data_IF_442387804396
#
_entry.id   IF_442387804396
#
_cell.length_a   1.000
_cell.length_b   1.000
_cell.length_c   1.000
_cell.angle_alpha   90.00
_cell.angle_beta   90.00
_cell.angle_gamma   90.00
#
_symmetry.space_group_name_H-M   'P 1'
#
loop_
_entity.id
_entity.type
_entity.pdbx_description
1 polymer ?
#
# COMPACT_ATOMS: atom_id res chain seq x y z
N UNK A 1 -17.44 -9.16 36.16
CA UNK A 1 -17.36 -10.45 35.59
C UNK A 1 -18.38 -10.79 34.88
N UNK A 2 -19.86 -10.37 35.61
CA UNK A 2 -21.00 -11.21 34.98
C UNK A 2 -21.49 -10.56 33.86
N UNK A 3 -21.60 -9.12 33.44
CA UNK A 3 -21.79 -8.46 32.58
C UNK A 3 -20.90 -8.52 31.21
N UNK A 4 -20.43 -9.08 31.01
CA UNK A 4 -19.40 -9.64 29.98
C UNK A 4 -20.68 -9.70 28.55
N UNK A 5 -20.45 -9.05 27.62
CA UNK A 5 -21.71 -9.92 26.73
C UNK A 5 -21.07 -10.77 25.57
N UNK A 6 -19.70 -10.75 25.63
CA UNK A 6 -19.00 -11.33 24.59
C UNK A 6 -18.20 -13.35 25.13
N UNK A 7 -18.87 -13.38 26.90
CA UNK A 7 -18.37 -14.44 27.65
C UNK A 7 -18.91 -15.75 27.11
N UNK A 8 -19.75 -15.36 26.43
CA UNK A 8 -20.78 -16.73 25.77
C UNK A 8 -20.11 -16.94 24.05
N UNK A 9 -19.71 -16.15 23.44
CA UNK A 9 -19.65 -16.35 22.10
C UNK A 9 -18.71 -17.17 21.75
N UNK A 10 -17.61 -17.50 22.11
CA UNK A 10 -16.62 -18.88 21.96
C UNK A 10 -17.83 -20.40 21.97
N UNK A 11 -18.58 -20.04 23.14
CA UNK A 11 -19.64 -21.17 23.05
C UNK A 11 -20.70 -21.01 22.42
N UNK A 12 -21.27 -20.44 21.56
CA UNK A 12 -21.98 -19.75 20.57
C UNK A 12 -21.67 -20.55 19.20
N UNK A 13 -20.39 -19.60 19.42
CA UNK A 13 -19.60 -20.04 17.75
C UNK A 13 -19.03 -21.37 17.53
N UNK A 14 -18.99 -22.00 19.41
CA UNK A 14 -18.47 -23.71 18.42
C UNK A 14 -19.98 -24.48 18.16
N UNK A 15 -20.86 -24.29 18.85
CA UNK A 15 -22.09 -24.33 18.53
C UNK A 15 -22.78 -24.00 16.68
N UNK A 16 -22.77 -22.68 16.69
CA UNK A 16 -22.93 -22.58 15.33
C UNK A 16 -22.06 -22.92 14.48
N UNK A 17 -20.87 -23.39 14.40
CA UNK A 17 -19.81 -24.15 13.17
C UNK A 17 -20.30 -25.77 13.48
N UNK A 18 -20.85 -26.53 14.27
CA UNK A 18 -21.72 -27.89 14.11
C UNK A 18 -22.84 -27.73 14.02
N UNK A 19 -23.82 -26.84 13.38
CA UNK A 19 -24.95 -26.65 12.69
C UNK A 19 -24.34 -26.33 11.14
N UNK A 20 -24.77 -27.92 10.64
CA UNK A 20 -24.70 -27.93 8.92
C UNK A 20 -25.69 -27.13 8.18
N UNK A 21 -26.93 -26.66 9.09
CA UNK A 21 -27.90 -26.10 8.48
C UNK A 21 -27.59 -24.30 8.99
N UNK A 22 -26.54 -24.21 9.09
CA UNK A 22 -26.07 -22.77 9.97
C UNK A 22 -27.34 -22.47 11.04
N UNK A 23 -27.47 -20.97 10.92
CA UNK A 23 -28.52 -20.28 11.74
C UNK A 23 -29.89 -20.94 12.00
N UNK A 24 -30.66 -21.38 11.35
CA UNK A 24 -32.07 -21.39 11.35
C UNK A 24 -31.94 -22.93 12.45
N UNK A 25 -31.09 -23.57 11.93
CA UNK A 25 -30.89 -24.92 12.94
C UNK A 25 -30.18 -24.40 14.14
N UNK A 26 -29.29 -23.36 13.94
CA UNK A 26 -28.51 -22.89 15.41
C UNK A 26 -29.94 -22.67 16.68
N UNK A 27 -30.97 -22.01 15.83
CA UNK A 27 -31.90 -21.16 16.51
C UNK A 27 -33.40 -22.33 17.01
N UNK A 28 -33.14 -23.01 16.50
CA UNK A 28 -34.08 -24.41 16.18
C UNK A 28 -33.50 -25.34 17.69
N UNK A 29 -32.75 -25.44 17.44
CA UNK A 29 -31.72 -26.08 18.99
C UNK A 29 -31.77 -25.18 19.91
N UNK A 30 -31.57 -24.30 20.21
CA UNK A 30 -32.07 -23.08 21.11
C UNK A 30 -32.97 -22.93 21.97
N UNK A 31 -34.64 -22.89 20.60
CA UNK A 31 -35.44 -23.13 20.52
C UNK A 31 -36.21 -23.88 21.75
N UNK A 32 -35.51 -25.07 21.12
CA UNK A 32 -35.90 -26.66 21.46
C UNK A 32 -35.09 -26.54 23.12
N UNK A 33 -34.15 -26.56 23.45
CA UNK A 33 -33.66 -26.35 24.64
C UNK A 33 -34.75 -25.65 25.27
N UNK A 34 -35.15 -23.68 25.07
CA UNK A 34 -36.14 -23.78 25.74
C UNK A 34 -37.26 -24.21 26.09
N UNK A 35 -38.12 -24.82 25.46
CA UNK A 35 -39.26 -25.55 25.11
C UNK A 35 -38.85 -27.07 26.42
N UNK A 36 -38.20 -27.96 26.56
CA UNK A 36 -37.82 -28.52 27.55
C UNK A 36 -37.43 -28.52 28.40
N UNK A 37 -36.47 -27.39 28.77
CA UNK A 37 -35.46 -26.84 30.33
C UNK A 37 -35.98 -26.19 30.87
N UNK A 38 -37.26 -25.07 30.00
CA UNK A 38 -37.78 -23.90 30.66
C UNK A 38 -39.52 -23.76 30.28
N UNK A 39 -39.88 -23.21 31.23
CA UNK A 39 -41.77 -22.90 30.82
C UNK A 39 -41.58 -21.64 30.22
N UNK A 40 -40.64 -21.34 29.39
CA UNK A 40 -40.91 -19.89 28.04
C UNK A 40 -42.20 -20.18 27.50
N UNK A 41 -42.48 -21.02 26.91
CA UNK A 41 -43.33 -21.21 26.34
C UNK A 41 -45.18 -21.13 26.82
N UNK A 42 -44.93 -21.83 28.23
CA UNK A 42 -46.27 -22.72 28.99
C UNK A 42 -46.40 -21.61 30.40
N UNK A 43 -45.31 -20.89 30.79
CA UNK A 43 -45.36 -20.34 32.16
C UNK A 43 -46.03 -19.30 32.08
N UNK A 44 -46.23 -18.33 30.81
CA UNK A 44 -46.93 -16.95 30.54
C UNK A 44 -48.19 -16.75 30.56
N UNK A 45 -48.63 -15.72 29.89
CA UNK A 45 -49.72 -15.59 29.76
C UNK A 45 -50.00 -15.88 28.01
N UNK A 46 -51.18 -16.05 27.27
CA UNK A 46 -50.91 -16.23 25.81
C UNK A 46 -50.52 -15.23 25.40
N UNK A 47 -49.03 -15.62 23.99
CA UNK A 47 -48.67 -14.79 23.32
C UNK A 47 -47.62 -13.56 24.13
N UNK A 48 -47.49 -13.87 25.21
CA UNK A 48 -45.88 -12.99 25.71
C UNK A 48 -44.81 -13.73 24.97
N UNK A 49 -44.40 -15.09 25.03
CA UNK A 49 -43.24 -15.53 24.91
C UNK A 49 -43.27 -15.00 23.34
N UNK A 50 -43.91 -14.70 22.51
CA UNK A 50 -44.09 -14.31 20.90
C UNK A 50 -43.52 -12.96 21.23
N UNK A 51 -43.90 -12.01 22.18
CA UNK A 51 -43.83 -11.00 22.19
C UNK A 51 -42.19 -10.40 23.04
N UNK A 52 -41.81 -11.02 23.97
CA UNK A 52 -40.16 -11.67 24.42
C UNK A 52 -39.67 -11.46 22.76
N UNK A 53 -39.78 -12.86 22.04
CA UNK A 53 -38.66 -12.87 21.00
C UNK A 53 -38.85 -12.03 19.93
N UNK A 54 -40.10 -10.91 19.75
CA UNK A 54 -40.09 -10.13 18.79
C UNK A 54 -38.91 -8.83 19.52
N UNK A 55 -39.29 -8.25 20.45
CA UNK A 55 -38.93 -7.56 20.77
C UNK A 55 -37.03 -7.66 21.06
N UNK A 56 -36.77 -8.84 21.70
CA UNK A 56 -35.91 -9.13 21.75
C UNK A 56 -34.83 -8.66 20.00
N UNK A 57 -35.43 -9.74 19.09
CA UNK A 57 -35.09 -9.68 18.12
C UNK A 57 -34.58 -8.19 17.18
N UNK A 58 -35.81 -7.34 17.44
CA UNK A 58 -36.45 -6.11 16.77
C UNK A 58 -34.84 -4.82 17.70
N UNK A 59 -34.67 -5.01 19.04
CA UNK A 59 -33.92 -4.55 19.58
C UNK A 59 -32.63 -4.12 19.12
N UNK A 60 -32.20 -5.83 19.04
CA UNK A 60 -30.45 -6.28 18.32
C UNK A 60 -30.98 -6.25 16.80
N UNK A 61 -31.55 -5.97 16.30
CA UNK A 61 -31.30 -5.64 14.57
C UNK A 61 -31.26 -4.38 14.75
N UNK A 62 -32.43 -3.46 15.07
CA UNK A 62 -32.23 -1.99 15.01
C UNK A 62 -30.55 -1.74 14.98
N UNK A 63 -29.79 -2.33 16.35
CA UNK A 63 -28.56 -1.70 16.88
C UNK A 63 -27.46 -1.99 15.75
N UNK A 64 -27.65 -3.48 15.01
CA UNK A 64 -27.06 -3.53 14.18
C UNK A 64 -27.03 -2.77 13.05
N UNK A 65 -28.10 -2.50 12.38
CA UNK A 65 -28.73 -1.88 10.93
C UNK A 65 -27.54 -0.42 11.57
N UNK A 66 -28.28 0.36 12.59
CA UNK A 66 -27.34 1.70 12.35
C UNK A 66 -25.58 1.35 13.21
N UNK A 67 -24.80 1.01 13.47
CA UNK A 67 -24.02 0.36 13.69
C UNK A 67 -22.93 0.08 12.15
N UNK A 68 -23.83 -0.97 11.28
CA UNK A 68 -23.83 -0.67 9.85
C UNK A 68 -23.75 0.18 8.96
N UNK A 69 -24.40 1.01 9.21
CA UNK A 69 -25.22 2.34 8.38
C UNK A 69 -23.36 3.22 8.81
N UNK A 70 -23.19 3.39 10.21
CA UNK A 70 -22.21 4.29 10.44
C UNK A 70 -21.28 3.94 9.80
N UNK A 71 -20.69 2.37 9.65
CA UNK A 71 -19.36 1.93 9.50
C UNK A 71 -19.73 2.38 8.06
N UNK A 72 -20.52 2.36 7.38
CA UNK A 72 -20.65 2.50 6.12
C UNK A 72 -20.51 3.83 5.70
N UNK A 73 -21.03 4.92 6.50
CA UNK A 73 -20.95 5.94 6.44
C UNK A 73 -19.12 6.62 6.87
N UNK A 74 -18.89 6.01 7.49
CA UNK A 74 -17.24 6.47 8.02
C UNK A 74 -16.38 5.91 6.84
N UNK A 75 -16.67 4.92 6.10
CA UNK A 75 -16.10 4.24 4.90
C UNK A 75 -16.09 5.59 3.73
N UNK A 76 -17.70 5.96 3.73
CA UNK A 76 -17.58 6.39 2.25
C UNK A 76 -16.58 8.04 2.42
N UNK A 77 -17.01 8.42 3.82
CA UNK A 77 -16.42 9.60 4.16
C UNK A 77 -14.67 9.72 3.89
N UNK A 78 -13.72 8.71 4.59
CA UNK A 78 -12.63 8.41 4.31
C UNK A 78 -12.01 8.16 2.95
N UNK A 79 -13.07 7.46 2.12
CA UNK A 79 -12.72 7.19 0.28
C UNK A 79 -12.81 8.26 -0.19
N UNK A 80 -13.72 9.63 0.06
CA UNK A 80 -13.84 10.96 -0.63
C UNK A 80 -13.02 11.77 0.15
N UNK A 81 -12.18 11.74 0.90
CA UNK A 81 -11.08 12.31 1.99
C UNK A 81 -9.20 11.99 0.63
N UNK A 82 -9.50 10.55 0.88
CA UNK A 82 -8.39 10.33 0.01
C UNK A 82 -8.94 10.74 -1.33
N UNK A 83 -9.94 10.05 -1.78
CA UNK A 83 -10.13 11.07 -3.22
C UNK A 83 -9.68 12.21 -3.60
N UNK A 84 -9.76 13.34 -2.71
CA UNK A 84 -9.76 14.48 -2.85
C UNK A 84 -8.22 15.34 -2.42
N UNK A 85 -8.06 14.53 -1.33
CA UNK A 85 -6.07 14.66 -1.65
C UNK A 85 -5.28 13.90 -2.79
N UNK A 86 -6.16 12.87 -3.13
CA UNK A 86 -5.39 12.46 -4.75
C UNK A 86 -5.13 13.41 -5.38
N UNK A 87 -6.66 14.13 -5.95
CA UNK A 87 -7.14 14.89 -7.18
C UNK A 87 -6.42 16.48 -6.69
N UNK A 88 -5.96 16.90 -5.34
CA UNK A 88 -5.41 17.65 -5.00
C UNK A 88 -3.74 18.03 -5.30
N UNK A 89 -3.11 16.55 -4.86
CA UNK A 89 -1.73 16.65 -5.04
C UNK A 89 -1.72 15.72 -6.96
N UNK A 90 -2.69 15.79 -7.62
CA UNK A 90 -2.15 15.12 -8.68
C UNK A 90 -1.96 17.04 -9.41
N UNK A 91 -3.54 17.73 -9.09
CA UNK A 91 -3.48 18.85 -9.69
C UNK A 91 -1.72 20.36 -9.38
N UNK A 92 -1.81 19.64 -8.36
CA UNK A 92 -0.41 20.37 -8.12
C UNK A 92 0.75 20.22 -8.77
N UNK A 93 0.99 18.55 -8.77
CA UNK A 93 2.06 17.70 -9.97
C UNK A 93 1.90 18.32 -11.30
N UNK A 94 0.93 18.53 -11.74
CA UNK A 94 0.42 19.10 -13.31
C UNK A 94 0.65 20.96 -13.12
N UNK A 95 0.69 21.45 -11.93
CA UNK A 95 0.23 22.87 -12.02
C UNK A 95 2.32 23.15 -11.89
N UNK A 96 2.89 21.92 -11.29
CA UNK A 96 4.50 22.18 -11.13
C UNK A 96 5.02 21.77 -12.67
N UNK A 97 4.01 20.86 -13.32
CA UNK A 97 4.66 20.30 -14.73
C UNK A 97 4.41 21.65 -15.86
N UNK A 98 3.60 22.58 -15.49
CA UNK A 98 2.96 23.56 -16.24
C UNK A 98 3.29 24.85 -16.29
N UNK A 99 4.55 24.94 -14.78
CA UNK A 99 5.40 26.33 -15.41
C UNK A 99 5.97 26.74 -16.43
N UNK A 100 5.45 27.72 -17.41
CA UNK A 100 6.14 27.80 -18.51
C UNK A 100 7.71 28.20 -18.24
N UNK A 101 8.34 27.52 -18.79
CA UNK A 101 9.98 28.47 -19.00
C UNK A 101 9.86 29.38 -18.80
N UNK A 102 9.95 30.13 -18.06
CA UNK A 102 10.03 31.67 -18.32
C UNK A 102 11.12 31.95 -18.84
N UNK A 103 11.09 31.76 -20.10
CA UNK A 103 12.16 32.79 -21.04
C UNK A 103 12.18 34.09 -20.91
N UNK A 104 12.77 34.58 -19.94
CA UNK A 104 13.14 36.01 -20.24
C UNK A 104 13.91 36.20 -21.79
N UNK A 105 13.87 36.58 -22.30
CA UNK A 105 14.88 37.28 -24.10
C UNK A 105 15.69 37.58 -22.97
N UNK A 106 17.00 36.96 -23.15
CA UNK A 106 18.39 37.49 -22.96
C UNK A 106 18.58 37.93 -23.96
N UNK A 107 18.72 39.43 -24.29
CA UNK A 107 19.30 40.18 -24.76
C UNK A 107 20.41 39.54 -25.88
N UNK A 108 20.24 40.11 -27.53
CA UNK A 108 21.35 39.06 -28.50
C UNK A 108 23.11 39.71 -28.22
N UNK A 109 22.80 40.60 -27.00
CA UNK A 109 24.09 41.22 -26.76
C UNK A 109 25.20 40.10 -25.95
N UNK A 110 24.52 39.16 -24.95
CA UNK A 110 25.73 38.07 -24.33
C UNK A 110 26.24 36.62 -25.25
N UNK A 111 25.48 36.64 -26.64
CA UNK A 111 26.05 35.32 -27.54
C UNK A 111 27.19 35.84 -28.19
N UNK A 112 27.27 37.37 -28.29
CA UNK A 112 28.70 37.19 -29.22
C UNK A 112 30.16 37.40 -28.00
N UNK A 113 29.78 37.77 -27.18
CA UNK A 113 30.82 37.31 -25.93
C UNK A 113 31.18 35.96 -25.60
N UNK A 114 29.91 34.77 -25.88
CA UNK A 114 30.20 33.58 -25.80
C UNK A 114 31.43 33.00 -27.20
N UNK A 115 31.19 33.41 -28.42
CA UNK A 115 31.77 33.15 -29.76
C UNK A 115 32.99 34.01 -29.53
N UNK A 116 33.34 35.01 -29.17
CA UNK A 116 34.72 35.80 -29.18
C UNK A 116 35.62 34.90 -28.03
N UNK A 117 35.35 34.50 -26.98
CA UNK A 117 35.83 33.75 -26.54
C UNK A 117 36.35 32.65 -26.68
N UNK A 118 35.40 31.50 -27.26
CA UNK A 118 35.44 30.46 -28.09
C UNK A 118 36.62 30.69 -29.37
N UNK A 119 36.70 31.80 -30.30
CA UNK A 119 37.43 31.82 -31.19
C UNK A 119 38.73 32.01 -30.51
N UNK A 120 38.84 32.50 -29.69
CA UNK A 120 40.65 32.35 -28.91
C UNK A 120 41.05 31.61 -28.22
N UNK A 121 40.63 30.85 -27.42
CA UNK A 121 40.55 29.47 -27.45
C UNK A 121 41.09 28.51 -28.28
N UNK A 122 40.66 28.33 -29.42
CA UNK A 122 41.07 27.59 -30.28
C UNK A 122 41.75 28.45 -31.22
N UNK A 123 42.32 29.54 -31.14
CA UNK A 123 43.65 30.32 -31.56
C UNK A 123 45.02 29.76 -30.81
N UNK A 124 44.57 29.68 -29.39
CA UNK A 124 45.68 29.29 -28.75
C UNK A 124 46.32 27.89 -28.68
N UNK A 125 45.50 27.35 -29.56
CA UNK A 125 45.47 25.44 -29.70
C UNK A 125 46.39 24.78 -30.88
N UNK A 126 46.66 26.32 -31.79
CA UNK A 126 47.13 25.84 -33.28
C UNK A 126 48.37 25.87 -33.59
N UNK A 127 49.20 26.12 -32.12
CA UNK A 127 50.87 25.94 -32.26
C UNK A 127 51.84 25.21 -31.31
N UNK A 128 51.72 23.60 -31.34
CA UNK A 128 52.28 23.43 -31.40
C UNK A 128 52.29 22.01 -31.39
N UNK A 129 52.87 21.24 -32.47
CA UNK A 129 52.68 20.07 -33.23
C UNK A 129 53.08 18.80 -32.50
N UNK A 130 52.92 17.79 -33.66
CA UNK A 130 53.83 16.83 -34.10
C UNK A 130 54.22 15.08 -33.11
N UNK A 131 53.47 14.52 -33.49
CA UNK A 131 54.01 13.11 -33.53
C UNK A 131 53.03 11.90 -33.69
N UNK A 132 53.86 10.93 -34.48
CA UNK A 132 52.96 10.10 -35.17
C UNK A 132 52.59 8.36 -34.26
N UNK A 133 51.71 7.85 -34.44
CA UNK A 133 51.33 6.18 -33.81
C UNK A 133 50.55 5.67 -33.98
N UNK A 134 50.49 4.67 -34.63
CA UNK A 134 49.42 3.70 -35.56
C UNK A 134 48.88 2.77 -34.35
N UNK A 135 47.44 2.54 -34.63
CA UNK A 135 46.51 1.26 -34.75
C UNK A 135 45.24 1.16 -34.61
N UNK A 136 44.47 0.70 -35.95
CA UNK A 136 42.95 0.31 -35.42
C UNK A 136 42.81 -0.68 -34.90
N UNK A 137 41.82 -0.87 -34.30
CA UNK A 137 40.44 -1.79 -34.51
C UNK A 137 39.17 -1.15 -34.22
N UNK A 138 37.82 -1.02 -34.45
CA UNK A 138 36.68 -0.77 -33.64
C UNK A 138 36.46 -1.94 -33.02
N UNK A 139 35.66 -2.16 -32.22
CA UNK A 139 34.06 -0.91 -32.54
C UNK A 139 33.05 -1.60 -30.75
N UNK A 140 32.50 -0.58 -30.50
CA UNK A 140 31.52 -0.28 -29.66
C UNK A 140 30.80 -1.42 -29.01
N UNK A 141 29.75 -1.34 -27.55
CA UNK A 141 28.85 -0.15 -27.10
C UNK A 141 28.87 0.48 -25.64
N UNK A 142 29.40 1.07 -25.55
CA UNK A 142 29.01 1.83 -24.37
C UNK A 142 28.57 3.24 -23.86
N UNK A 143 27.00 2.81 -23.19
CA UNK A 143 26.59 3.65 -22.92
C UNK A 143 26.23 3.88 -21.65
N UNK A 144 27.24 4.55 -21.14
CA UNK A 144 26.74 5.25 -19.50
C UNK A 144 25.51 5.99 -19.44
N UNK A 145 24.20 5.29 -18.86
CA UNK A 145 23.37 5.95 -18.57
C UNK A 145 23.55 6.55 -17.19
N UNK A 146 24.02 7.54 -17.70
CA UNK A 146 24.12 9.67 -15.93
C UNK A 146 23.12 9.85 -16.10
N UNK A 147 22.03 9.62 -15.62
CA UNK A 147 21.08 10.05 -14.99
C UNK A 147 21.06 10.63 -13.62
N UNK A 148 22.02 10.98 -12.77
CA UNK A 148 21.98 11.48 -11.48
C UNK A 148 20.62 12.13 -11.56
N UNK A 149 19.61 11.97 -11.08
CA UNK A 149 18.34 12.74 -10.96
C UNK A 149 18.18 13.10 -9.51
N UNK A 150 18.55 14.21 -9.11
CA UNK A 150 18.31 14.48 -7.19
C UNK A 150 17.70 14.16 -6.90
N UNK A 151 16.44 13.56 -7.05
CA UNK A 151 15.87 12.83 -6.38
C UNK A 151 16.36 11.76 -5.91
N UNK A 152 16.69 10.63 -6.45
CA UNK A 152 17.74 9.29 -6.56
C UNK A 152 18.75 8.99 -5.38
N UNK A 153 19.24 10.60 -4.52
CA UNK A 153 20.20 10.59 -3.34
C UNK A 153 19.80 10.15 -2.46
N UNK A 154 20.47 8.91 -1.75
CA UNK A 154 20.03 8.44 -0.49
C UNK A 154 18.75 6.87 -0.84
N UNK A 155 18.26 6.65 -2.09
CA UNK A 155 17.72 5.47 -2.00
C UNK A 155 18.56 4.54 -2.63
N UNK A 156 18.51 2.84 -2.43
CA UNK A 156 18.96 2.03 -2.70
C UNK A 156 18.69 1.65 -4.12
N UNK A 157 19.46 1.06 -4.45
CA UNK A 157 19.29 1.03 -6.16
C UNK A 157 18.36 -0.62 -5.98
N UNK A 158 17.73 -0.53 -6.72
CA UNK A 158 16.75 -2.21 -6.70
C UNK A 158 17.29 -3.15 -7.35
N UNK A 159 17.61 -4.50 -7.05
CA UNK A 159 18.23 -5.37 -7.38
C UNK A 159 17.63 -5.92 -8.45
N UNK A 160 18.12 -7.04 -9.31
CA UNK A 160 17.65 -7.62 -10.57
C UNK A 160 16.25 -8.02 -10.36
N UNK A 161 15.91 -8.52 -9.42
CA UNK A 161 14.47 -8.82 -9.12
C UNK A 161 13.78 -8.43 -8.52
N UNK A 162 13.76 -6.81 -8.63
CA UNK A 162 13.10 -5.86 -8.40
C UNK A 162 13.11 -5.70 -6.66
N UNK A 163 13.73 -6.08 -6.29
CA UNK A 163 13.86 -6.19 -4.66
C UNK A 163 15.18 -5.09 -3.77
N UNK A 164 15.78 -5.61 -2.80
CA UNK A 164 16.82 -5.10 -2.10
C UNK A 164 17.56 -5.89 -1.70
N UNK A 165 18.64 -5.73 -1.57
CA UNK A 165 19.95 -6.57 -1.02
C UNK A 165 20.50 -5.59 0.45
N UNK A 166 20.50 -6.42 1.70
CA UNK A 166 20.77 -5.87 2.76
C UNK A 166 21.95 -6.99 3.19
N UNK A 167 22.48 -6.43 4.35
CA UNK A 167 23.35 -7.00 5.04
C UNK A 167 23.17 -8.62 5.57
N UNK A 168 22.00 -8.52 6.36
CA UNK A 168 21.52 -10.12 6.66
C UNK A 168 20.52 -10.67 5.71
N UNK A 169 20.15 -9.99 4.83
CA UNK A 169 18.89 -10.62 4.18
C UNK A 169 18.66 -9.90 2.71
N UNK A 170 18.47 -10.73 1.83
CA UNK A 170 17.83 -10.13 0.34
C UNK A 170 16.66 -10.35 0.27
N UNK A 171 15.83 -9.51 -0.61
CA UNK A 171 14.56 -10.52 -0.96
C UNK A 171 14.42 -9.57 -2.60
N UNK A 172 13.38 -10.26 -3.54
CA UNK A 172 13.13 -10.13 -4.71
C UNK A 172 11.39 -10.53 -4.84
N UNK A 173 10.79 -9.90 -5.61
CA UNK A 173 9.43 -9.65 -6.08
C UNK A 173 9.02 -9.74 -7.45
N UNK A 174 7.86 -10.22 -7.92
CA UNK A 174 7.12 -10.03 -9.25
C UNK A 174 5.44 -8.99 -8.66
N UNK A 175 4.59 -9.75 -9.73
CA UNK A 175 3.30 -9.24 -9.10
C UNK A 175 2.72 -10.33 -8.59
N UNK A 176 3.37 -11.63 -8.91
CA UNK A 176 2.44 -12.61 -7.90
C UNK A 176 3.10 -12.64 -6.28
N UNK A 177 4.32 -12.73 -6.23
CA UNK A 177 4.76 -13.30 -5.28
C UNK A 177 5.87 -12.61 -4.70
N UNK A 178 6.53 -12.62 -3.17
CA UNK A 178 7.97 -11.95 -3.03
C UNK A 178 8.43 -13.13 -2.67
N UNK A 179 9.79 -13.34 -2.93
CA UNK A 179 11.24 -13.80 -2.00
C UNK A 179 11.90 -13.61 -1.16
N UNK A 180 12.18 -14.27 0.21
CA UNK A 180 13.23 -13.58 1.10
C UNK A 180 14.43 -14.68 1.18
N UNK A 181 15.35 -14.15 1.56
CA UNK A 181 16.66 -14.92 1.50
C UNK A 181 17.04 -14.28 2.27
N UNK A 182 17.70 -15.41 3.56
CA UNK A 182 18.42 -14.49 4.73
C UNK A 182 19.99 -15.62 4.73
N UNK A 183 21.15 -14.51 4.91
CA UNK A 183 22.37 -15.12 4.94
C UNK A 183 22.62 -15.77 6.86
N UNK A 184 22.74 -17.25 6.38
CA UNK A 184 22.95 -17.65 7.63
C UNK A 184 24.34 -17.52 7.85
N UNK A 185 25.10 -16.85 9.44
CA UNK A 185 26.39 -16.94 9.67
C UNK A 185 27.02 -18.24 10.39
N UNK A 186 27.21 -18.93 9.76
CA UNK A 186 27.63 -20.19 10.05
C UNK A 186 28.68 -20.26 10.95
N UNK A 187 28.56 -20.38 12.24
CA UNK A 187 29.54 -20.28 13.28
C UNK A 187 30.44 -21.07 13.16
N UNK A 188 31.66 -21.49 12.57
CA UNK A 188 32.73 -22.49 12.41
C UNK A 188 33.19 -22.36 13.71
N UNK A 189 32.64 -23.53 14.28
CA UNK A 189 33.49 -23.65 15.84
C UNK A 189 34.73 -24.31 15.15
N UNK A 190 35.96 -23.46 15.08
CA UNK A 190 37.08 -24.91 15.32
C UNK A 190 37.17 -25.34 16.63
N UNK A 191 37.36 -26.71 16.42
CA UNK A 191 37.04 -27.89 17.49
C UNK A 191 38.96 -28.48 17.66
#
# INVERSE_FOLDING_TARGET
>A
MANDPERFDTMLLAMAQQHEGGVKDLLSTIVGFLARKTDFFTGGKEGEWEKVVKDTFYAHAKKAREEAEKIKKEKDEAEKRLKDIQQRKEQERLAQDFEPATVTEITDQEAAKMQEDIEKDNKMKSEEGSGEGASSDKESDSIPDEEDDPKEKGKLKPNAGNGCDLENYRWTQTLEEVEVSNGLKSNGGDY
#
